data_IF_742594401791
#
_entry.id   IF_742594401791
#
_cell.length_a   1.000
_cell.length_b   1.000
_cell.length_c   1.000
_cell.angle_alpha   90.00
_cell.angle_beta   90.00
_cell.angle_gamma   90.00
#
_symmetry.space_group_name_H-M   'P 1'
#
loop_
_entity.id
_entity.type
_entity.pdbx_description
1 polymer ?
#
# COMPACT_ATOMS: atom_id res chain seq x y z
N UNK A 1 -6.76 -20.82 35.03
CA UNK A 1 -6.30 -20.08 34.72
C UNK A 1 -7.06 -20.67 33.47
N UNK A 2 -8.46 -19.50 32.91
CA UNK A 2 -9.41 -20.18 32.30
C UNK A 2 -10.00 -18.89 31.01
N UNK A 3 -9.23 -18.22 30.97
CA UNK A 3 -9.13 -16.92 29.99
C UNK A 3 -7.89 -16.47 29.29
N UNK A 4 -8.13 -16.16 28.10
CA UNK A 4 -6.81 -15.50 27.28
C UNK A 4 -6.34 -14.47 27.65
N UNK A 5 -7.14 -13.55 28.69
CA UNK A 5 -7.08 -12.56 29.14
C UNK A 5 -5.64 -12.18 30.38
N UNK A 6 -5.68 -13.48 31.27
CA UNK A 6 -4.77 -13.98 31.95
C UNK A 6 -3.35 -13.94 31.59
N UNK A 7 -3.83 -14.58 30.04
CA UNK A 7 -2.45 -15.09 29.55
C UNK A 7 -1.71 -13.71 29.42
N UNK A 8 -2.14 -12.58 28.97
CA UNK A 8 -1.78 -11.15 28.59
C UNK A 8 -0.96 -10.42 30.21
N UNK A 9 -1.24 -10.89 30.83
CA UNK A 9 -0.70 -10.66 32.20
C UNK A 9 0.78 -11.04 32.76
N UNK A 10 1.17 -12.41 32.09
CA UNK A 10 2.63 -12.92 32.26
C UNK A 10 3.42 -13.00 31.55
N UNK A 11 4.32 -12.84 31.91
CA UNK A 11 5.75 -12.23 31.16
C UNK A 11 6.46 -13.73 30.17
N UNK A 12 6.98 -13.04 29.33
CA UNK A 12 7.30 -14.62 28.21
C UNK A 12 7.82 -15.48 29.14
N UNK A 13 8.91 -15.36 30.19
CA UNK A 13 9.55 -16.19 31.08
C UNK A 13 8.62 -17.24 31.79
N UNK A 14 7.38 -16.51 32.09
CA UNK A 14 6.38 -17.68 32.67
C UNK A 14 5.38 -17.94 31.79
N UNK A 15 5.43 -17.64 30.40
CA UNK A 15 4.87 -18.27 29.25
C UNK A 15 5.65 -19.50 29.08
N UNK A 16 6.71 -19.51 29.15
CA UNK A 16 7.64 -20.22 28.81
C UNK A 16 7.97 -21.44 29.79
N UNK A 17 7.65 -21.10 30.82
CA UNK A 17 7.65 -22.02 32.26
C UNK A 17 6.82 -22.46 32.18
N UNK A 18 5.24 -22.11 31.74
CA UNK A 18 4.28 -22.82 31.82
C UNK A 18 4.05 -23.99 30.48
N UNK A 19 4.17 -23.79 29.40
CA UNK A 19 3.96 -24.09 28.29
C UNK A 19 4.53 -25.49 28.46
N UNK A 20 5.38 -26.04 28.83
CA UNK A 20 5.81 -27.98 28.85
C UNK A 20 4.06 -28.46 29.67
N UNK A 21 3.39 -27.40 30.73
CA UNK A 21 2.81 -27.89 31.37
C UNK A 21 0.96 -28.15 30.97
N UNK A 22 0.95 -27.42 29.97
CA UNK A 22 -0.49 -27.06 29.60
C UNK A 22 -0.59 -27.62 28.29
N UNK A 23 -2.03 -27.99 27.87
CA UNK A 23 -2.33 -29.39 26.45
C UNK A 23 -3.43 -28.57 25.63
N UNK A 24 -3.61 -29.19 24.49
CA UNK A 24 -4.92 -28.72 23.90
C UNK A 24 -4.68 -27.11 23.26
N UNK A 25 -6.21 -26.49 23.24
CA UNK A 25 -6.36 -25.05 23.07
C UNK A 25 -5.95 -24.05 23.43
N UNK A 26 -5.30 -24.23 24.91
CA UNK A 26 -4.57 -23.27 25.99
C UNK A 26 -3.24 -23.54 25.58
N UNK A 27 -2.49 -24.69 24.80
CA UNK A 27 -1.20 -24.55 24.28
C UNK A 27 -1.38 -23.71 23.36
N UNK A 28 -2.01 -23.87 22.19
CA UNK A 28 -1.99 -22.90 21.17
C UNK A 28 -2.00 -21.24 21.63
N UNK A 29 -2.85 -21.38 22.46
CA UNK A 29 -2.73 -19.76 22.74
C UNK A 29 -1.80 -19.42 23.59
N UNK A 30 -1.00 -19.86 24.26
CA UNK A 30 0.02 -19.88 24.51
C UNK A 30 1.73 -19.55 23.48
N UNK A 31 1.13 -20.41 22.72
CA UNK A 31 2.44 -19.60 21.27
C UNK A 31 1.56 -18.70 20.76
N UNK A 32 0.35 -18.64 20.62
CA UNK A 32 -0.13 -17.54 20.10
C UNK A 32 0.50 -16.28 20.64
N UNK A 33 0.47 -16.20 21.91
CA UNK A 33 0.86 -14.85 22.65
C UNK A 33 2.17 -15.01 22.43
N UNK A 34 2.93 -15.72 22.45
CA UNK A 34 4.71 -15.70 22.43
C UNK A 34 4.54 -14.94 21.35
N UNK A 35 3.94 -15.82 20.00
CA UNK A 35 3.84 -15.22 18.11
C UNK A 35 3.79 -13.50 18.47
N UNK A 36 3.21 -12.83 18.79
CA UNK A 36 2.08 -11.56 19.25
C UNK A 36 3.10 -10.69 19.61
N UNK A 37 3.57 -11.29 20.98
CA UNK A 37 5.16 -10.51 21.33
C UNK A 37 6.26 -10.26 20.45
N UNK A 38 6.67 -11.47 19.72
CA UNK A 38 7.92 -11.56 19.04
C UNK A 38 7.59 -10.47 17.77
N UNK A 39 6.28 -10.59 17.20
CA UNK A 39 5.87 -9.55 16.48
C UNK A 39 6.15 -8.17 16.92
N UNK A 40 5.57 -7.60 18.03
CA UNK A 40 5.79 -6.62 18.52
C UNK A 40 7.49 -5.81 18.94
N UNK A 41 8.27 -7.33 19.03
CA UNK A 41 9.68 -7.01 19.02
C UNK A 41 10.63 -7.04 17.35
N UNK A 42 9.66 -6.85 16.62
CA UNK A 42 10.11 -6.99 15.36
C UNK A 42 10.54 -8.14 15.48
N UNK A 43 10.53 -9.07 15.75
CA UNK A 43 11.24 -11.18 15.46
C UNK A 43 9.97 -11.87 15.01
N UNK A 44 10.03 -11.32 13.40
CA UNK A 44 9.11 -11.77 12.41
C UNK A 44 9.31 -13.31 12.02
N UNK A 45 10.77 -13.64 12.14
CA UNK A 45 10.65 -15.38 11.81
C UNK A 45 10.50 -16.16 12.97
N UNK A 46 10.92 -15.25 14.18
CA UNK A 46 10.40 -16.30 15.75
C UNK A 46 8.96 -15.99 15.92
N UNK A 47 7.90 -15.04 15.53
CA UNK A 47 6.39 -14.73 15.54
C UNK A 47 5.65 -16.08 14.48
N UNK A 48 6.75 -16.06 13.32
CA UNK A 48 6.15 -17.02 12.93
C UNK A 48 6.33 -18.55 12.95
N UNK A 49 6.85 -19.17 13.19
CA UNK A 49 7.60 -19.94 13.98
C UNK A 49 6.64 -20.72 15.38
N UNK A 50 6.31 -19.49 15.93
CA UNK A 50 5.28 -19.95 17.05
C UNK A 50 3.71 -20.14 16.35
N UNK A 51 3.01 -18.91 15.40
CA UNK A 51 1.76 -19.04 15.24
C UNK A 51 1.94 -20.01 14.79
N UNK A 52 2.83 -20.92 13.90
CA UNK A 52 2.74 -22.29 12.95
C UNK A 52 2.82 -23.47 13.96
N UNK A 53 3.46 -23.30 15.11
CA UNK A 53 2.83 -24.53 16.06
C UNK A 53 1.42 -24.21 16.98
N UNK A 54 0.94 -23.06 16.97
CA UNK A 54 -0.15 -22.88 17.54
C UNK A 54 -1.32 -23.29 16.69
N UNK A 55 -1.15 -23.36 15.07
CA UNK A 55 -1.77 -23.88 14.08
C UNK A 55 -1.49 -24.94 14.04
N UNK A 56 -0.69 -26.25 14.38
CA UNK A 56 -0.08 -27.43 14.23
C UNK A 56 -1.33 -28.34 15.43
N UNK A 57 -1.14 -27.56 16.44
CA UNK A 57 -2.11 -27.60 17.73
C UNK A 57 -3.38 -27.77 17.56
N UNK A 58 -4.10 -26.76 17.01
CA UNK A 58 -5.33 -26.64 16.89
C UNK A 58 -5.99 -27.48 15.44
N UNK A 59 -5.21 -27.80 14.52
CA UNK A 59 -5.42 -28.75 13.28
C UNK A 59 -5.48 -30.27 14.09
N UNK A 60 -4.58 -30.52 14.93
CA UNK A 60 -4.73 -31.92 15.63
C UNK A 60 -5.72 -32.08 16.17
N UNK A 61 -6.44 -30.79 16.63
CA UNK A 61 -8.21 -31.00 17.97
C UNK A 61 -8.75 -31.09 16.77
N UNK A 62 -8.80 -31.10 15.73
CA UNK A 62 -9.95 -31.41 14.47
C UNK A 62 -11.29 -30.68 14.99
N UNK A 63 -12.29 -31.54 15.53
CA UNK A 63 -13.88 -30.51 15.75
C UNK A 63 -14.12 -30.31 16.97
N UNK A 64 -12.70 -30.19 17.74
CA UNK A 64 -12.64 -29.39 19.04
C UNK A 64 -12.35 -27.65 19.68
N UNK A 65 -12.11 -27.43 18.10
CA UNK A 65 -11.36 -26.53 18.03
C UNK A 65 -12.65 -25.98 17.30
N UNK A 66 -13.03 -24.18 17.86
CA UNK A 66 -13.96 -23.43 16.88
C UNK A 66 -13.21 -22.75 15.55
N UNK A 67 -14.35 -21.79 14.62
CA UNK A 67 -13.39 -21.49 12.95
C UNK A 67 -12.81 -20.42 13.66
N UNK A 68 -13.22 -19.87 14.90
CA UNK A 68 -12.71 -18.25 15.17
C UNK A 68 -11.77 -18.13 15.78
N UNK A 69 -11.27 -19.61 16.47
CA UNK A 69 -9.63 -19.79 16.73
C UNK A 69 -8.73 -20.26 15.98
N UNK A 70 -9.08 -21.08 14.96
CA UNK A 70 -8.32 -21.49 13.67
C UNK A 70 -8.22 -19.70 12.98
N UNK A 71 -8.82 -19.08 12.58
CA UNK A 71 -8.93 -17.84 11.83
C UNK A 71 -7.85 -16.60 12.42
N UNK A 72 -7.90 -17.07 13.90
CA UNK A 72 -7.27 -15.74 14.82
C UNK A 72 -5.85 -16.67 14.71
N UNK A 73 -5.22 -17.26 14.46
CA UNK A 73 -3.96 -18.24 14.08
C UNK A 73 -3.70 -17.57 12.57
N UNK A 74 -4.48 -18.18 11.42
CA UNK A 74 -3.80 -17.99 10.41
C UNK A 74 -3.74 -16.54 9.80
N UNK A 75 -4.64 -15.38 10.61
CA UNK A 75 -4.36 -14.22 10.26
C UNK A 75 -3.35 -13.45 10.79
N UNK A 76 -3.19 -14.49 12.07
CA UNK A 76 -1.16 -14.36 13.13
C UNK A 76 0.02 -14.86 11.70
N UNK A 77 0.02 -16.40 11.30
CA UNK A 77 0.45 -16.41 10.41
C UNK A 77 0.83 -15.47 8.90
N UNK A 78 -0.91 -14.95 8.52
CA UNK A 78 -0.11 -14.01 7.06
C UNK A 78 0.14 -12.99 7.37
N UNK A 79 0.12 -12.41 9.14
CA UNK A 79 0.75 -11.23 9.38
C UNK A 79 2.29 -10.99 9.15
N UNK A 80 2.77 -12.19 10.11
CA UNK A 80 3.76 -12.69 10.03
C UNK A 80 4.29 -12.47 8.94
N UNK A 81 3.69 -13.62 7.87
CA UNK A 81 4.62 -13.38 6.61
C UNK A 81 4.33 -12.55 5.42
N UNK A 82 3.46 -11.59 6.09
CA UNK A 82 3.61 -10.22 5.33
C UNK A 82 5.20 -9.40 5.72
N UNK A 83 5.44 -9.51 6.71
CA UNK A 83 6.08 -8.48 7.87
C UNK A 83 7.60 -9.31 7.05
N UNK A 84 7.32 -10.73 6.52
CA UNK A 84 9.02 -10.95 5.90
C UNK A 84 8.80 -10.88 4.37
N UNK A 85 7.65 -10.59 3.97
CA UNK A 85 7.79 -10.15 2.54
C UNK A 85 7.73 -11.72 1.61
N UNK A 86 7.28 -12.58 2.70
CA UNK A 86 6.71 -13.91 2.00
C UNK A 86 5.20 -14.38 1.17
N UNK A 87 4.97 -13.71 0.41
CA UNK A 87 3.62 -13.30 -0.56
C UNK A 87 3.48 -14.35 -0.81
N UNK A 88 3.83 -16.03 -0.86
CA UNK A 88 2.99 -17.26 -1.21
C UNK A 88 2.98 -17.85 -0.05
N UNK A 89 3.09 -17.73 1.00
CA UNK A 89 2.78 -17.88 2.52
C UNK A 89 1.66 -17.21 3.25
N UNK A 90 1.43 -15.92 2.76
CA UNK A 90 0.31 -14.96 2.59
C UNK A 90 -0.92 -15.59 2.06
N UNK A 91 -0.29 -15.87 0.63
CA UNK A 91 -1.73 -16.25 -0.43
C UNK A 91 -2.13 -17.43 0.41
N UNK A 92 -1.54 -18.62 0.29
CA UNK A 92 -1.39 -19.84 0.48
C UNK A 92 -2.47 -19.98 1.95
N UNK A 93 -2.37 -19.15 3.15
CA UNK A 93 -2.66 -18.76 4.53
C UNK A 93 -3.71 -18.41 4.30
N UNK A 94 -4.09 -17.41 3.84
CA UNK A 94 -5.27 -16.15 4.16
C UNK A 94 -6.51 -16.86 2.50
N UNK A 95 -6.05 -17.29 1.84
CA UNK A 95 -7.10 -17.92 0.85
C UNK A 95 -7.94 -18.97 2.01
N UNK A 96 -7.26 -19.98 2.46
CA UNK A 96 -7.79 -20.74 3.76
C UNK A 96 -8.74 -19.81 4.70
N UNK A 97 -8.01 -19.00 5.29
CA UNK A 97 -8.80 -17.96 6.43
C UNK A 97 -9.85 -18.20 5.71
N UNK A 98 -10.12 -17.36 4.72
CA UNK A 98 -11.19 -16.65 3.84
C UNK A 98 -12.46 -17.41 3.50
N UNK A 99 -11.92 -19.05 3.09
CA UNK A 99 -12.82 -19.91 2.91
C UNK A 99 -13.91 -20.26 4.28
N UNK A 100 -12.89 -19.94 5.72
CA UNK A 100 -13.03 -20.67 6.59
C UNK A 100 -14.39 -19.74 7.26
N UNK A 101 -14.32 -18.28 7.16
CA UNK A 101 -14.60 -16.91 7.44
C UNK A 101 -16.15 -16.85 6.76
N UNK A 102 -16.08 -17.12 5.61
CA UNK A 102 -17.20 -16.84 4.73
C UNK A 102 -18.13 -18.27 5.12
N UNK A 103 -17.48 -19.52 4.99
CA UNK A 103 -18.29 -20.59 5.52
C UNK A 103 -19.00 -20.11 7.08
N UNK A 104 -18.36 -19.52 8.18
CA UNK A 104 -18.56 -19.60 9.35
C UNK A 104 -19.36 -18.48 9.79
N UNK A 105 -19.60 -16.90 8.73
CA UNK A 105 -20.05 -15.82 8.85
C UNK A 105 -19.35 -14.66 9.72
N UNK A 106 -17.66 -15.29 9.49
CA UNK A 106 -16.50 -14.79 10.37
C UNK A 106 -15.99 -13.66 9.67
N UNK A 107 -16.39 -13.25 8.34
CA UNK A 107 -15.37 -12.79 7.56
C UNK A 107 -15.96 -10.90 7.57
N UNK A 108 -14.62 -11.06 7.91
CA UNK A 108 -13.98 -9.00 8.47
C UNK A 108 -13.36 -8.79 7.54
N UNK A 109 -13.90 -7.67 6.24
CA UNK A 109 -12.74 -7.36 4.97
C UNK A 109 -11.66 -7.23 5.74
N UNK A 110 -11.43 -5.64 6.54
CA UNK A 110 -10.28 -5.71 7.13
C UNK A 110 -9.08 -6.76 6.87
N UNK A 111 -9.27 -7.95 7.29
CA UNK A 111 -8.74 -8.69 7.95
C UNK A 111 -7.86 -9.54 6.36
N UNK A 112 -8.08 -8.70 5.30
CA UNK A 112 -7.45 -9.58 4.05
C UNK A 112 -6.86 -8.21 3.28
N UNK A 113 -6.96 -7.46 3.68
CA UNK A 113 -5.91 -6.08 2.98
C UNK A 113 -4.75 -6.70 2.71
N UNK A 114 -3.80 -7.32 3.62
CA UNK A 114 -2.37 -7.92 3.01
C UNK A 114 -2.77 -9.03 2.24
N UNK A 115 -3.63 -9.45 2.11
CA UNK A 115 -3.62 -10.51 0.69
C UNK A 115 -4.03 -10.22 -0.46
N UNK A 116 -4.89 -8.97 -0.42
CA UNK A 116 -4.64 -8.04 -2.28
C UNK A 116 -3.48 -7.53 -1.88
N UNK A 117 -2.67 -7.16 -1.01
CA UNK A 117 -1.43 -6.66 -1.39
C UNK A 117 -0.08 -7.75 -1.85
N UNK A 118 -0.49 -8.84 -1.54
CA UNK A 118 0.03 -10.33 -1.66
C UNK A 118 -0.40 -10.87 -3.11
N UNK A 119 -1.60 -10.51 -3.53
CA UNK A 119 -1.37 -11.08 -5.00
C UNK A 119 -1.49 -9.88 -5.66
N UNK A 120 -1.33 -8.72 -5.61
CA UNK A 120 -0.88 -7.94 -6.71
C UNK A 120 0.76 -7.29 -6.53
N UNK A 121 1.18 -8.36 -5.50
CA UNK A 121 3.02 -8.23 -5.55
C UNK A 121 3.20 -9.67 -6.46
N UNK A 122 2.42 -10.65 -6.18
CA UNK A 122 2.37 -11.86 -7.33
C UNK A 122 1.91 -11.90 -8.81
N UNK A 123 1.44 -10.65 -9.11
CA UNK A 123 1.08 -9.54 -10.46
C UNK A 123 -0.77 -11.01 -10.35
N UNK A 124 -0.97 -11.01 -9.59
CA UNK A 124 -2.45 -12.18 -9.62
C UNK A 124 -3.18 -10.89 -9.27
N UNK A 125 -3.11 -9.99 -10.72
CA UNK A 125 -4.21 -8.95 -10.55
C UNK A 125 -5.89 -9.28 -10.68
N UNK A 126 -6.16 -10.15 -11.34
CA UNK A 126 -7.91 -10.50 -11.31
C UNK A 126 -8.21 -11.32 -10.01
N UNK A 127 -7.16 -11.64 -9.34
CA UNK A 127 -7.99 -12.04 -7.86
C UNK A 127 -7.67 -10.86 -7.12
N UNK A 128 -6.85 -10.70 -6.58
CA UNK A 128 -6.84 -8.56 -6.20
C UNK A 128 -8.28 -7.96 -6.77
N UNK A 129 -8.37 -7.69 -7.63
CA UNK A 129 -9.87 -7.24 -8.26
C UNK A 129 -11.05 -7.95 -7.49
N UNK A 130 -10.88 -9.35 -7.53
CA UNK A 130 -12.46 -9.82 -7.28
C UNK A 130 -12.53 -9.78 -5.63
N UNK A 131 -11.42 -9.55 -4.35
CA UNK A 131 -10.99 -9.94 -3.45
C UNK A 131 -11.32 -8.88 -3.01
N UNK A 132 -11.11 -7.41 -3.30
CA UNK A 132 -11.25 -5.90 -3.33
C UNK A 132 -12.59 -5.67 -4.09
N UNK A 133 -13.58 -6.09 -4.62
CA UNK A 133 -15.14 -5.90 -5.56
C UNK A 133 -15.62 -6.47 -4.17
N UNK A 134 -15.33 -7.78 -3.45
CA UNK A 134 -16.04 -8.25 -2.16
C UNK A 134 -15.99 -7.22 -0.95
N UNK A 135 -14.63 -6.93 -0.53
CA UNK A 135 -14.33 -6.15 0.01
C UNK A 135 -15.21 -4.53 -0.15
N UNK A 136 -15.81 -4.16 -0.49
CA UNK A 136 -16.39 -3.00 -1.38
C UNK A 136 -18.14 -3.15 -0.93
N UNK A 137 -17.97 -4.64 -1.49
CA UNK A 137 -19.62 -4.76 -1.35
C UNK A 137 -19.90 -4.90 0.30
N UNK A 138 -18.85 -5.33 1.19
CA UNK A 138 -19.07 -5.32 2.64
C UNK A 138 -19.03 -4.20 3.07
N UNK A 139 -18.03 -3.02 3.00
CA UNK A 139 -18.09 -1.97 3.15
C UNK A 139 -19.56 -1.18 2.99
N UNK A 140 -20.03 -1.42 1.76
CA UNK A 140 -20.98 -0.63 1.09
C UNK A 140 -22.24 -0.74 1.84
N UNK A 141 -22.31 -2.36 2.63
CA UNK A 141 -23.41 -3.09 3.19
C UNK A 141 -23.31 -2.16 4.92
N UNK A 142 -22.34 -1.55 4.90
CA UNK A 142 -22.37 -0.83 6.95
C UNK A 142 -21.96 0.80 6.69
N UNK A 143 -21.97 1.32 5.48
CA UNK A 143 -22.30 2.65 4.93
C UNK A 143 -20.58 3.36 5.49
N UNK A 144 -19.66 2.17 5.15
CA UNK A 144 -18.24 3.10 5.59
C UNK A 144 -17.80 3.46 3.99
N UNK A 145 -18.07 4.94 3.81
CA UNK A 145 -17.51 5.48 2.69
C UNK A 145 -16.20 5.67 2.70
N UNK A 146 -15.27 5.58 3.50
CA UNK A 146 -14.15 5.89 3.50
C UNK A 146 -13.52 4.42 2.69
N UNK A 147 -13.69 3.46 3.04
CA UNK A 147 -13.51 2.04 2.31
C UNK A 147 -13.68 1.62 1.53
N UNK A 148 -15.14 2.03 1.38
CA UNK A 148 -15.61 2.16 -0.20
C UNK A 148 -14.65 2.74 -1.38
N UNK A 149 -14.41 4.36 -0.91
CA UNK A 149 -13.53 4.53 -1.38
C UNK A 149 -11.98 4.19 -2.03
N UNK A 150 -11.77 3.77 -0.90
CA UNK A 150 -10.10 2.77 -0.74
C UNK A 150 -10.26 1.73 -1.63
N UNK A 151 -11.06 0.57 -1.34
CA UNK A 151 -11.13 0.16 -2.70
C UNK A 151 -11.15 -0.24 -3.96
N UNK A 152 -12.04 1.14 -4.42
CA UNK A 152 -12.39 1.52 -5.39
C UNK A 152 -10.88 2.20 -6.42
N UNK A 153 -10.36 2.64 -5.02
CA UNK A 153 -8.96 3.94 -5.56
C UNK A 153 -7.75 2.42 -5.87
N UNK A 154 -8.00 1.38 -5.20
CA UNK A 154 -6.90 -0.06 -5.77
C UNK A 154 -7.21 -0.75 -6.47
N UNK A 155 -8.74 -0.64 -6.87
CA UNK A 155 -8.82 -1.40 -8.35
C UNK A 155 -8.13 -0.35 -9.34
N UNK A 156 -8.76 0.63 -9.16
CA UNK A 156 -8.17 1.73 -10.61
C UNK A 156 -6.39 1.45 -10.54
N UNK A 157 -5.75 1.48 -9.57
CA UNK A 157 -4.67 1.14 -9.64
C UNK A 157 -3.94 -0.09 -10.05
N UNK A 158 -4.87 -1.25 -9.73
CA UNK A 158 -4.67 -2.34 -10.22
C UNK A 158 -4.62 -2.06 -12.21
N UNK A 159 -5.74 -1.19 -12.74
CA UNK A 159 -6.19 -1.71 -13.69
C UNK A 159 -5.15 -0.31 -14.90
N UNK A 160 -4.37 0.19 -13.86
CA UNK A 160 -3.49 1.58 -14.42
C UNK A 160 -1.89 0.22 -14.91
N UNK A 161 -2.12 -0.26 -14.06
CA UNK A 161 -0.65 -1.45 -13.92
C UNK A 161 -1.52 -2.28 -15.26
N UNK A 162 -2.62 -2.73 -15.76
CA UNK A 162 -2.67 -3.20 -16.84
C UNK A 162 -2.84 -2.76 -18.44
N UNK A 163 -2.75 -1.36 -18.05
CA UNK A 163 -2.60 -0.58 -19.32
C UNK A 163 -3.92 -0.51 -19.57
N UNK A 164 -4.79 0.05 -18.61
CA UNK A 164 -6.64 0.18 -19.15
C UNK A 164 -7.00 1.06 -18.08
N UNK A 165 -6.41 2.70 -17.92
CA UNK A 165 -6.68 3.56 -18.10
C UNK A 165 -8.21 4.29 -18.10
N UNK A 166 -8.84 4.05 -19.31
CA UNK A 166 -10.15 4.04 -19.58
C UNK A 166 -11.08 3.08 -18.59
N UNK A 167 -10.89 2.31 -18.16
CA UNK A 167 -11.99 1.54 -17.22
C UNK A 167 -10.76 1.90 -15.52
N UNK A 168 -9.62 2.54 -15.40
CA UNK A 168 -9.31 2.92 -14.45
C UNK A 168 -9.62 4.36 -13.92
N UNK A 169 -10.34 5.64 -14.91
CA UNK A 169 -11.02 6.63 -14.41
C UNK A 169 -12.38 6.49 -14.59
N UNK A 170 -13.47 6.04 -14.26
CA UNK A 170 -14.31 5.64 -14.01
C UNK A 170 -14.36 5.15 -12.57
N UNK A 171 -13.37 3.85 -12.21
CA UNK A 171 -13.76 4.16 -10.62
C UNK A 171 -12.72 4.68 -9.42
N UNK A 172 -12.19 5.45 -10.50
CA UNK A 172 -11.64 6.68 -9.75
C UNK A 172 -12.63 8.10 -9.49
N UNK A 173 -13.68 8.18 -10.17
CA UNK A 173 -14.62 9.00 -10.48
C UNK A 173 -15.58 8.23 -9.27
N UNK A 174 -16.07 7.07 -9.41
CA UNK A 174 -16.74 6.89 -7.88
C UNK A 174 -16.10 7.07 -6.23
N UNK A 175 -14.78 6.55 -6.93
CA UNK A 175 -13.94 6.29 -5.58
C UNK A 175 -14.48 7.75 -4.93
N UNK A 176 -14.25 8.81 -5.68
CA UNK A 176 -14.52 10.50 -5.68
C UNK A 176 -15.61 10.80 -4.91
N UNK A 177 -17.06 10.08 -5.64
CA UNK A 177 -18.54 10.65 -4.89
C UNK A 177 -18.55 9.72 -3.76
N UNK A 178 -17.91 8.83 -3.22
CA UNK A 178 -17.52 8.43 -1.95
C UNK A 178 -16.84 8.81 -1.27
N UNK A 179 -15.80 9.23 -1.40
CA UNK A 179 -14.95 10.52 -0.68
C UNK A 179 -15.43 11.52 -0.71
N UNK A 180 -16.60 12.43 -1.36
CA UNK A 180 -17.32 13.16 -0.77
C UNK A 180 -18.48 13.29 0.15
N UNK A 181 -18.81 11.90 0.44
CA UNK A 181 -19.45 11.85 1.42
C UNK A 181 -18.70 11.71 2.72
N UNK A 182 -17.44 11.33 2.79
CA UNK A 182 -16.58 11.24 4.24
C UNK A 182 -16.49 12.84 4.68
N UNK A 183 -17.09 13.85 3.86
CA UNK A 183 -16.33 15.21 4.38
C UNK A 183 -14.87 15.79 4.78
N UNK A 184 -14.19 14.65 4.41
CA UNK A 184 -12.75 15.20 4.66
C UNK A 184 -12.27 15.04 3.64
N UNK A 185 -11.81 16.71 3.38
CA UNK A 185 -11.17 17.28 2.31
C UNK A 185 -9.55 16.84 2.07
N UNK A 186 -8.69 16.11 2.85
CA UNK A 186 -7.30 15.54 3.00
C UNK A 186 -7.49 14.38 1.40
N UNK A 187 -8.79 13.48 1.98
CA UNK A 187 -8.97 12.30 1.45
C UNK A 187 -9.66 12.56 0.00
N UNK A 188 -10.84 14.00 -0.23
CA UNK A 188 -10.84 14.14 -1.41
C UNK A 188 -9.83 14.19 -2.18
N UNK A 189 -9.01 15.33 -1.98
CA UNK A 189 -7.60 16.19 -2.63
C UNK A 189 -7.28 14.81 -3.12
N UNK A 190 -6.55 13.90 -2.32
CA UNK A 190 -6.03 12.51 -2.34
C UNK A 190 -6.51 11.63 -3.25
N UNK A 191 -7.80 11.66 -3.59
CA UNK A 191 -8.87 11.18 -4.98
C UNK A 191 -8.19 11.67 -5.86
N UNK A 192 -8.61 13.05 -5.76
CA UNK A 192 -8.28 14.19 -7.09
C UNK A 192 -6.88 13.89 -7.73
N UNK A 193 -6.13 13.75 -6.61
CA UNK A 193 -5.03 13.48 -7.28
C UNK A 193 -4.36 12.22 -8.33
N UNK A 194 -5.14 11.07 -7.47
CA UNK A 194 -4.96 9.92 -8.57
C UNK A 194 -5.98 10.06 -9.43
N UNK A 195 -6.86 10.81 -9.87
CA UNK A 195 -7.96 11.72 -11.32
C UNK A 195 -6.84 12.06 -12.18
N UNK A 196 -6.42 13.07 -11.57
CA UNK A 196 -5.24 14.35 -12.09
C UNK A 196 -4.43 13.20 -13.53
N UNK A 197 -3.79 12.42 -12.00
CA UNK A 197 -2.86 11.38 -13.09
C UNK A 197 -2.98 10.76 -14.32
N UNK A 198 -4.30 10.10 -13.89
CA UNK A 198 -5.14 8.93 -14.70
C UNK A 198 -5.49 10.15 -16.05
N UNK A 199 -6.01 11.28 -15.56
CA UNK A 199 -6.05 12.05 -17.19
C UNK A 199 -5.11 12.52 -17.80
N UNK A 200 -3.82 12.52 -17.06
CA UNK A 200 -2.26 12.96 -17.69
C UNK A 200 -2.01 11.59 -18.75
N UNK A 201 -2.57 10.27 -17.77
CA UNK A 201 -2.22 9.21 -18.56
C UNK A 201 -2.63 8.45 -20.26
N UNK A 202 -4.20 9.33 -19.73
CA UNK A 202 -4.75 9.73 -20.71
C UNK A 202 -4.84 10.85 -22.23
N UNK A 203 -3.70 11.12 -21.52
CA UNK A 203 -3.43 12.19 -22.49
C UNK A 203 -4.46 13.94 -22.97
N UNK A 204 -5.34 13.31 -21.60
CA UNK A 204 -6.74 14.79 -21.41
C UNK A 204 -6.14 15.54 -20.98
N UNK A 205 -5.41 16.30 -21.24
CA UNK A 205 -4.62 17.17 -21.08
C UNK A 205 -5.47 18.04 -20.16
N UNK A 206 -6.21 19.22 -21.31
CA UNK A 206 -6.86 19.92 -20.88
C UNK A 206 -7.98 20.05 -19.34
N UNK A 207 -8.42 18.83 -19.18
CA UNK A 207 -9.33 18.20 -18.28
C UNK A 207 -8.36 18.26 -16.78
N UNK A 208 -7.07 17.83 -17.41
CA UNK A 208 -6.17 17.38 -16.07
C UNK A 208 -5.32 18.83 -15.95
N UNK A 209 -5.17 19.98 -16.74
CA UNK A 209 -4.71 21.30 -15.99
C UNK A 209 -5.98 21.75 -15.44
N UNK A 210 -7.03 21.72 -15.88
CA UNK A 210 -8.00 22.57 -14.76
C UNK A 210 -7.89 21.66 -13.56
N UNK A 211 -8.07 20.48 -13.87
CA UNK A 211 -7.76 19.74 -11.87
C UNK A 211 -6.71 20.25 -11.70
N UNK A 212 -5.52 20.39 -11.94
CA UNK A 212 -4.44 20.61 -11.30
C UNK A 212 -3.93 21.72 -10.43
N UNK A 213 -4.99 23.08 -11.65
CA UNK A 213 -4.95 24.40 -10.74
C UNK A 213 -6.22 24.64 -9.67
N UNK A 214 -6.77 23.62 -9.66
CA UNK A 214 -7.92 23.35 -8.26
C UNK A 214 -6.71 22.65 -6.97
N UNK A 215 -6.03 22.01 -7.68
CA UNK A 215 -5.58 21.06 -6.14
C UNK A 215 -4.17 21.76 -5.66
N UNK A 216 -3.29 22.07 -6.82
CA UNK A 216 -2.23 23.24 -6.48
C UNK A 216 -2.56 24.18 -5.16
N UNK A 217 -4.02 25.10 -6.23
CA UNK A 217 -4.21 26.33 -4.73
C UNK A 217 -4.79 25.55 -3.55
N UNK A 218 -5.32 24.62 -3.42
CA UNK A 218 -5.76 23.99 -2.13
C UNK A 218 -4.56 23.13 -1.93
N UNK A 219 -3.79 22.80 -1.80
CA UNK A 219 -2.61 22.13 -1.35
C UNK A 219 -1.69 22.88 -0.73
N UNK A 220 -1.21 24.52 -1.78
CA UNK A 220 -1.30 25.47 -0.89
C UNK A 220 -1.43 25.91 0.32
N UNK A 221 -2.83 25.90 0.41
CA UNK A 221 -3.77 26.98 0.92
C UNK A 221 -3.65 25.97 2.65
N UNK A 222 -3.38 24.30 2.19
CA UNK A 222 -3.58 23.50 3.52
C UNK A 222 -1.94 23.31 3.87
N UNK A 223 -0.98 24.04 3.17
CA UNK A 223 0.56 23.70 3.36
C UNK A 223 0.58 22.45 3.11
N UNK A 224 0.28 21.50 2.31
CA UNK A 224 0.37 20.09 2.07
C UNK A 224 1.77 20.16 1.32
N UNK A 225 2.85 20.24 1.25
CA UNK A 225 4.10 20.82 0.79
C UNK A 225 4.44 19.41 -0.48
N UNK A 226 4.16 18.37 0.30
CA UNK A 226 4.33 16.96 -0.38
C UNK A 226 3.76 16.44 -2.04
N UNK A 227 2.12 16.37 -2.17
CA UNK A 227 1.62 16.49 -2.62
C UNK A 227 1.74 17.66 -3.83
N UNK A 228 1.99 19.04 -3.78
CA UNK A 228 1.73 20.27 -3.98
C UNK A 228 3.13 20.13 -4.87
N UNK A 229 4.40 19.21 -4.72
CA UNK A 229 5.23 19.56 -5.77
C UNK A 229 5.29 18.34 -6.93
N UNK A 230 4.51 17.20 -6.52
CA UNK A 230 4.04 16.47 -7.37
C UNK A 230 2.81 17.28 -8.62
N UNK A 231 2.17 17.76 -7.95
CA UNK A 231 0.64 18.71 -9.04
C UNK A 231 1.17 19.30 -9.88
N UNK A 232 2.63 20.16 -9.28
CA UNK A 232 3.40 20.82 -9.77
C UNK A 232 4.14 20.33 -11.49
N UNK A 233 5.01 19.16 -10.78
CA UNK A 233 5.61 18.66 -11.93
C UNK A 233 4.69 18.07 -12.78
N UNK A 234 3.40 17.12 -12.51
CA UNK A 234 2.74 16.79 -13.52
C UNK A 234 2.23 18.15 -14.41
N UNK A 235 1.75 19.58 -14.07
CA UNK A 235 1.45 20.29 -14.93
C UNK A 235 2.97 20.70 -15.59
N UNK A 236 3.79 20.94 -15.54
CA UNK A 236 5.09 21.27 -15.81
C UNK A 236 5.22 20.42 -16.95
N UNK A 237 5.15 18.97 -16.68
CA UNK A 237 5.03 18.09 -17.79
C UNK A 237 4.30 18.25 -19.16
N UNK A 238 3.08 18.47 -18.03
CA UNK A 238 1.97 19.15 -19.26
C UNK A 238 2.16 20.33 -20.30
N UNK A 239 2.64 21.46 -20.24
CA UNK A 239 3.30 22.32 -20.52
C UNK A 239 4.71 21.76 -21.36
N UNK A 240 5.76 21.07 -20.95
CA UNK A 240 6.58 20.72 -21.94
C UNK A 240 5.76 19.63 -23.43
N UNK A 241 4.83 19.12 -22.69
CA UNK A 241 4.23 18.71 -24.53
C UNK A 241 3.60 19.51 -25.15
N UNK A 242 3.50 20.56 -24.79
CA UNK A 242 2.72 21.64 -25.67
C UNK A 242 3.36 22.92 -26.15
N UNK A 243 4.92 22.48 -26.62
CA UNK A 243 6.15 23.10 -26.58
C UNK A 243 6.19 24.35 -26.62
N UNK A 244 5.73 24.58 -25.05
CA UNK A 244 6.62 25.72 -24.06
C UNK A 244 7.75 26.15 -24.37
N UNK A 245 8.49 27.33 -23.89
CA UNK A 245 9.78 27.04 -23.53
C UNK A 245 10.21 26.48 -22.84
N UNK A 246 10.88 25.49 -23.55
CA UNK A 246 11.51 23.90 -22.84
C UNK A 246 12.60 24.15 -22.01
N UNK A 247 13.64 25.17 -21.97
CA UNK A 247 14.70 25.50 -21.12
C UNK A 247 14.09 25.94 -19.76
N UNK A 248 13.00 27.17 -19.82
CA UNK A 248 12.43 27.16 -18.83
C UNK A 248 11.64 26.56 -17.81
N UNK A 249 11.27 25.25 -18.95
CA UNK A 249 9.90 24.03 -18.20
C UNK A 249 11.54 23.22 -17.16
N UNK A 250 12.58 23.00 -17.75
CA UNK A 250 13.55 22.30 -17.17
C UNK A 250 14.10 23.18 -15.75
N UNK A 251 14.55 24.01 -15.96
CA UNK A 251 15.35 25.43 -14.97
C UNK A 251 13.71 24.93 -13.66
N UNK A 252 12.40 25.71 -14.10
CA UNK A 252 11.29 25.06 -13.02
C UNK A 252 11.47 24.03 -12.36
N UNK A 253 11.53 22.28 -13.11
CA UNK A 253 11.14 21.66 -12.95
C UNK A 253 12.52 21.10 -11.76
N UNK A 254 14.16 21.70 -12.21
CA UNK A 254 15.27 22.25 -11.07
C UNK A 254 15.03 22.26 -9.66
N UNK A 255 14.58 23.89 -9.86
CA UNK A 255 13.86 24.66 -8.51
C UNK A 255 13.12 23.56 -7.64
N UNK A 256 11.98 23.39 -8.10
CA UNK A 256 11.04 22.68 -7.70
C UNK A 256 11.69 20.93 -6.78
N UNK A 257 13.01 20.57 -7.38
CA UNK A 257 13.22 19.48 -6.90
C UNK A 257 14.20 19.92 -5.97
N UNK A 258 14.51 20.99 -5.73
CA UNK A 258 15.32 21.44 -4.12
C UNK A 258 14.43 21.46 -2.73
N UNK A 259 13.25 21.87 -3.29
CA UNK A 259 12.39 21.90 -2.40
C UNK A 259 11.91 20.75 -1.75
N UNK A 260 11.92 19.81 -1.82
CA UNK A 260 12.02 18.04 -1.88
C UNK A 260 12.83 17.68 -0.71
N UNK A 261 12.28 17.64 0.74
CA UNK A 261 12.60 18.16 1.70
C UNK A 261 12.48 16.39 2.41
N UNK A 262 13.23 15.85 3.62
CA UNK A 262 13.59 14.25 4.09
C UNK A 262 14.82 13.27 3.41
N UNK A 263 14.91 12.31 3.64
CA UNK A 263 15.60 10.72 3.27
C UNK A 263 14.52 9.62 3.44
N UNK A 264 13.20 9.63 4.44
CA UNK A 264 12.54 8.88 4.02
C UNK A 264 12.27 8.22 2.42
N UNK A 265 11.93 6.91 2.61
CA UNK A 265 11.54 5.86 1.02
C UNK A 265 10.82 7.05 0.12
N UNK A 266 9.64 7.68 0.83
CA UNK A 266 9.18 8.09 -0.06
C UNK A 266 9.60 9.77 -0.44
N UNK A 267 10.33 10.82 0.11
CA UNK A 267 11.33 11.58 -0.55
C UNK A 267 12.17 11.04 -1.66
N UNK A 268 12.58 9.78 -1.42
CA UNK A 268 13.70 9.40 -2.15
C UNK A 268 12.89 9.08 -3.33
N UNK A 269 11.77 8.54 -3.83
CA UNK A 269 10.77 8.04 -4.51
C UNK A 269 10.84 9.71 -4.99
N UNK A 270 10.26 10.87 -4.69
CA UNK A 270 9.90 11.88 -5.49
C UNK A 270 11.15 12.14 -5.96
N UNK A 271 12.29 12.08 -5.38
CA UNK A 271 13.47 12.87 -6.42
C UNK A 271 13.63 11.99 -7.14
N UNK A 272 13.69 10.70 -7.38
CA UNK A 272 13.70 9.42 -8.04
C UNK A 272 12.87 10.03 -9.79
N UNK A 273 11.37 10.66 -9.23
CA UNK A 273 10.69 10.97 -10.53
C UNK A 273 10.92 12.27 -10.92
N UNK A 274 11.50 13.13 -10.03
CA UNK A 274 12.17 14.51 -10.56
C UNK A 274 13.66 14.47 -11.51
N UNK A 275 14.58 13.98 -10.76
CA UNK A 275 15.27 13.31 -11.66
C UNK A 275 15.26 12.90 -13.01
N UNK A 276 13.96 11.85 -13.01
CA UNK A 276 14.09 10.94 -14.44
C UNK A 276 13.07 11.97 -15.60
N UNK A 277 12.20 12.83 -15.04
CA UNK A 277 11.62 13.96 -15.33
C UNK A 277 12.88 14.68 -16.38
N UNK A 278 13.53 15.18 -15.18
CA UNK A 278 14.78 16.29 -16.31
C UNK A 278 15.65 15.47 -17.13
N UNK A 279 15.86 14.48 -16.69
CA UNK A 279 16.96 13.63 -17.79
C UNK A 279 16.11 13.20 -18.83
N UNK A 280 14.69 12.73 -18.97
CA UNK A 280 13.87 12.72 -20.17
C UNK A 280 13.87 14.01 -21.10
N UNK A 281 13.46 15.03 -20.32
CA UNK A 281 13.62 16.34 -20.84
C UNK A 281 15.00 17.12 -21.56
N UNK A 282 15.75 16.46 -21.01
CA UNK A 282 17.16 16.72 -21.72
C UNK A 282 17.64 16.00 -23.19
N UNK A 283 17.69 14.89 -22.70
CA UNK A 283 17.39 13.95 -24.02
C UNK A 283 16.82 14.03 -25.40
N UNK A 284 15.20 14.69 -25.15
CA UNK A 284 14.69 15.05 -26.15
C UNK A 284 15.37 15.99 -26.47
N UNK A 285 15.49 17.77 -26.03
CA UNK A 285 16.59 18.06 -26.40
C UNK A 285 17.73 18.11 -27.43
N UNK A 286 18.36 17.15 -27.15
CA UNK A 286 19.61 16.14 -27.86
C UNK A 286 20.28 17.57 -27.60
N UNK A 287 20.92 18.28 -26.72
CA UNK A 287 21.55 19.63 -26.86
C UNK A 287 23.02 19.33 -26.38
N UNK A 288 24.24 19.67 -26.91
CA UNK A 288 25.22 19.78 -26.72
C UNK A 288 25.29 20.18 -25.38
N UNK A 289 24.60 21.36 -25.21
CA UNK A 289 24.81 21.92 -23.41
C UNK A 289 24.58 21.40 -22.48
N UNK A 290 23.78 20.14 -22.53
CA UNK A 290 23.19 19.83 -21.23
C UNK A 290 24.07 18.19 -20.93
N UNK A 291 25.05 17.71 -22.24
CA UNK A 291 25.74 16.83 -22.27
C UNK A 291 26.45 16.05 -20.20
N UNK A 292 26.93 17.24 -19.86
CA UNK A 292 27.90 16.83 -18.81
C UNK A 292 26.85 16.91 -17.51
N UNK A 293 26.12 17.55 -17.46
CA UNK A 293 25.31 17.50 -16.72
C UNK A 293 23.89 16.42 -16.84
N UNK A 294 23.68 15.62 -17.94
CA UNK A 294 22.46 14.91 -17.73
C UNK A 294 23.62 13.24 -17.43
N UNK A 295 24.66 13.54 -18.16
CA UNK A 295 25.78 12.34 -17.06
C UNK A 295 25.83 12.05 -15.29
N UNK A 296 26.01 13.48 -15.17
CA UNK A 296 26.09 13.61 -13.67
C UNK A 296 24.26 13.06 -13.19
N UNK A 297 23.49 13.91 -13.81
CA UNK A 297 22.21 13.36 -13.10
C UNK A 297 21.76 11.51 -13.52
N UNK A 298 22.36 11.31 -14.78
CA UNK A 298 22.01 9.54 -14.51
C UNK A 298 22.81 8.88 -13.72
N UNK A 299 24.13 9.00 -13.09
CA UNK A 299 24.41 8.74 -11.63
C UNK A 299 23.83 9.06 -10.76
N UNK A 300 23.38 10.56 -10.24
CA UNK A 300 22.32 10.82 -9.36
C UNK A 300 21.31 9.77 -9.42
N UNK A 301 20.74 9.69 -10.35
CA UNK A 301 19.35 8.56 -10.51
C UNK A 301 19.56 7.43 -9.85
N UNK A 302 21.10 6.55 -10.78
CA UNK A 302 21.32 5.22 -10.47
C UNK A 302 21.59 4.57 -8.58
N UNK A 303 22.48 6.28 -8.34
CA UNK A 303 22.91 6.32 -6.59
C UNK A 303 21.19 6.18 -5.68
N UNK A 304 20.13 6.69 -6.15
CA UNK A 304 18.49 6.63 -5.85
C UNK A 304 18.12 5.55 -5.96
N UNK A 305 18.23 5.04 -6.90
CA UNK A 305 17.60 3.56 -7.13
C UNK A 305 18.56 2.54 -6.30
N UNK A 306 19.72 2.96 -6.17
CA UNK A 306 20.16 1.95 -5.35
C UNK A 306 20.09 1.71 -4.10
N UNK A 307 19.74 2.91 -3.19
CA UNK A 307 19.42 3.16 -2.20
C UNK A 307 17.78 2.50 -1.41
N UNK A 308 16.71 2.51 -2.95
CA UNK A 308 15.66 1.85 -2.51
C UNK A 308 16.53 0.08 -2.75
N UNK A 309 16.46 -0.04 -3.40
CA UNK A 309 17.27 -1.78 -3.42
C UNK A 309 17.55 -1.78 -2.06
N UNK A 310 18.48 -0.90 -1.60
CA UNK A 310 18.81 -1.64 0.05
C UNK A 310 18.31 -1.29 0.59
N UNK A 311 16.57 -0.63 1.02
CA UNK A 311 15.88 -0.83 1.93
C UNK A 311 14.90 -1.76 1.49
N UNK A 312 14.75 -2.48 0.62
CA UNK A 312 13.56 -3.58 0.56
C UNK A 312 14.56 -4.99 0.91
N UNK A 313 15.54 -5.24 1.41
CA UNK A 313 16.47 -6.34 1.61
C UNK A 313 16.38 -6.50 2.58
#
# INVERSE_FOLDING_TARGET
>A
MNDYEDLMELTDKQLWDQLPKVEGELKSDFFYELSRRSFEKSDYKSALALAEQARDILLELKDLTSDAEILKIYRAIGMNANALGNHDLVISTLEKALVIAKRSNLDSPEDYSILVDAYDQKEEFQKAIELLEWQFEKYNQIDDDVECAGCLAQISFIFRKLDKQDIALPKLNLALDFAKKTENTNYILLIQTYVAEVLYELENYQECEDLLDKLINSYELLNIKKNLLDMKLLKLQIQWMSNSNEREIIESIKELSLQIIGDDQEAVDQRIRFEQTIINCMEHLGSWSYTRELETRKKRLADLEQLVEVTKE
#
